data_IF_426953462348
#
_entry.id   IF_426953462348
#
_cell.length_a   1.000
_cell.length_b   1.000
_cell.length_c   1.000
_cell.angle_alpha   90.00
_cell.angle_beta   90.00
_cell.angle_gamma   90.00
#
_symmetry.space_group_name_H-M   'P 1'
#
loop_
_entity.id
_entity.type
_entity.pdbx_description
1 polymer ?
#
# COMPACT_ATOMS: atom_id res chain seq x y z
N UNK A 1 -13.41 8.02 -17.57
CA UNK A 1 -14.39 7.58 -16.48
C UNK A 1 -13.99 6.15 -16.27
N UNK A 2 -14.04 4.99 -16.36
CA UNK A 2 -13.64 4.04 -15.41
C UNK A 2 -11.91 3.94 -14.61
N UNK A 3 -11.33 4.13 -15.42
CA UNK A 3 -10.18 4.19 -15.20
C UNK A 3 -9.31 4.66 -14.26
N UNK A 4 -10.18 6.36 -14.17
CA UNK A 4 -10.36 7.02 -13.04
C UNK A 4 -10.54 6.86 -11.31
N UNK A 5 -11.94 5.59 -12.25
CA UNK A 5 -12.44 5.51 -10.97
C UNK A 5 -12.05 3.96 -10.09
N UNK A 6 -11.44 3.35 -10.92
CA UNK A 6 -10.56 2.08 -10.99
C UNK A 6 -8.98 2.73 -10.18
N UNK A 7 -8.45 3.63 -10.70
CA UNK A 7 -7.26 4.40 -9.78
C UNK A 7 -7.91 4.92 -8.62
N UNK A 8 -8.62 5.59 -8.22
CA UNK A 8 -9.55 6.25 -7.29
C UNK A 8 -9.35 5.40 -5.78
N UNK A 9 -10.20 3.88 -6.16
CA UNK A 9 -10.79 2.65 -5.64
C UNK A 9 -9.45 2.34 -5.11
N UNK A 10 -7.91 1.86 -6.39
CA UNK A 10 -7.07 1.55 -5.80
C UNK A 10 -6.13 2.35 -4.76
N UNK A 11 -6.02 3.49 -4.61
CA UNK A 11 -5.67 4.24 -4.01
C UNK A 11 -6.16 4.40 -2.25
N UNK A 12 -7.74 4.23 -2.36
CA UNK A 12 -8.37 4.31 -1.37
C UNK A 12 -8.66 2.74 -0.72
N UNK A 13 -7.94 1.65 -1.31
CA UNK A 13 -7.95 0.10 -0.29
C UNK A 13 -6.25 0.15 -0.38
N UNK A 14 -5.46 0.94 -0.59
CA UNK A 14 -4.25 0.98 -0.03
C UNK A 14 -4.01 1.64 1.47
N UNK A 15 -4.94 2.78 1.05
CA UNK A 15 -5.05 3.76 1.88
C UNK A 15 -5.33 3.04 3.56
N UNK A 16 -6.79 2.54 3.23
CA UNK A 16 -7.91 1.52 4.03
C UNK A 16 -6.49 0.38 5.19
N UNK A 17 -5.85 -0.65 4.20
CA UNK A 17 -5.17 -1.25 4.70
C UNK A 17 -3.84 -0.97 4.96
N UNK A 18 -3.14 -0.01 5.06
CA UNK A 18 -2.35 0.47 5.62
C UNK A 18 -2.33 1.33 7.27
N UNK A 19 -3.80 1.86 6.98
CA UNK A 19 -4.06 2.75 7.95
C UNK A 19 -4.90 1.43 9.25
N UNK A 20 -5.12 0.93 8.60
CA UNK A 20 -5.26 -0.75 9.70
C UNK A 20 -3.98 -1.51 10.39
N UNK A 21 -3.12 -1.60 9.39
CA UNK A 21 -1.34 -1.67 10.31
C UNK A 21 -1.24 -0.84 11.32
N UNK A 22 -1.54 0.45 10.85
CA UNK A 22 -0.65 1.56 11.82
C UNK A 22 -1.33 1.82 12.91
N UNK A 23 -2.64 1.36 12.60
CA UNK A 23 -4.00 1.52 14.07
C UNK A 23 -3.89 -0.21 14.84
N UNK A 24 -3.34 -0.96 14.13
CA UNK A 24 -3.18 -1.98 15.54
C UNK A 24 -1.33 -1.67 15.96
N UNK A 25 -0.45 -1.43 15.18
CA UNK A 25 0.74 -1.21 15.81
C UNK A 25 0.66 -0.09 17.19
N UNK A 26 -0.40 1.02 16.74
CA UNK A 26 -0.71 1.78 17.90
C UNK A 26 -1.31 0.50 19.25
N UNK A 27 -1.88 -0.07 19.27
CA UNK A 27 -2.25 -0.86 19.87
C UNK A 27 -1.86 -1.96 20.78
N UNK A 28 -0.83 -2.62 19.99
CA UNK A 28 0.04 -3.83 20.27
C UNK A 28 1.66 -2.90 20.96
N UNK A 29 1.93 -1.60 21.08
CA UNK A 29 2.87 -1.24 21.68
C UNK A 29 2.76 0.23 22.52
N UNK A 30 3.01 0.37 23.46
CA UNK A 30 2.56 1.48 24.43
C UNK A 30 3.54 2.26 24.17
N UNK A 31 4.60 2.06 23.84
CA UNK A 31 6.65 3.07 24.40
C UNK A 31 5.75 4.07 23.24
N UNK A 32 6.34 5.43 23.80
CA UNK A 32 6.15 6.69 23.31
C UNK A 32 6.60 7.25 22.14
N UNK A 33 8.42 6.35 21.96
CA UNK A 33 8.74 6.39 20.31
C UNK A 33 8.12 5.61 19.21
N UNK A 34 7.63 4.71 19.71
CA UNK A 34 6.81 3.72 18.50
C UNK A 34 6.21 4.32 18.66
N UNK A 35 5.59 4.73 19.16
CA UNK A 35 3.50 6.15 18.68
C UNK A 35 3.88 6.70 18.16
N UNK A 36 5.29 7.92 18.00
CA UNK A 36 5.29 9.05 17.32
C UNK A 36 6.13 8.27 16.13
N UNK A 37 6.43 7.56 15.89
CA UNK A 37 6.78 6.86 14.73
C UNK A 37 5.56 6.40 14.03
N UNK A 38 4.87 5.76 14.62
CA UNK A 38 3.46 5.33 14.20
C UNK A 38 2.36 6.60 13.41
N UNK A 39 2.26 7.49 14.46
CA UNK A 39 2.06 8.60 13.70
C UNK A 39 2.48 9.40 12.49
N UNK A 40 3.65 9.69 12.72
CA UNK A 40 4.15 10.38 11.77
C UNK A 40 4.20 8.92 10.30
N UNK A 41 3.85 8.15 10.23
CA UNK A 41 3.45 7.13 9.18
C UNK A 41 2.17 7.05 8.60
N UNK A 42 0.80 7.57 9.85
CA UNK A 42 0.08 7.66 9.45
C UNK A 42 -0.43 9.01 8.93
N UNK A 43 0.47 10.29 9.27
CA UNK A 43 0.48 11.70 8.55
C UNK A 43 1.16 11.45 7.03
N UNK A 44 1.99 10.46 6.99
CA UNK A 44 3.09 10.62 5.40
C UNK A 44 1.29 9.70 4.87
N UNK A 45 1.07 8.91 5.05
CA UNK A 45 0.10 7.90 3.89
C UNK A 45 -0.90 8.67 4.02
N UNK A 46 -1.71 9.35 4.63
CA UNK A 46 -2.49 9.96 4.69
C UNK A 46 -2.08 11.35 3.23
N UNK A 47 -0.96 12.40 3.61
CA UNK A 47 -0.35 12.89 2.46
C UNK A 47 -0.43 12.22 1.11
N UNK A 48 0.04 11.07 1.40
CA UNK A 48 0.82 10.27 -0.01
C UNK A 48 -0.54 9.79 -0.84
N UNK A 49 -2.41 9.63 0.08
CA UNK A 49 -2.90 9.56 -0.51
C UNK A 49 -3.71 10.61 -0.94
N UNK A 50 -3.85 11.91 -0.17
CA UNK A 50 -3.98 12.92 -0.73
C UNK A 50 -3.84 13.91 -1.74
N UNK A 51 -2.02 13.61 -1.96
CA UNK A 51 -1.58 13.89 -3.00
C UNK A 51 -1.98 13.05 -4.16
N UNK A 52 -1.90 11.74 -3.89
CA UNK A 52 -2.41 11.01 -4.97
C UNK A 52 -3.55 11.24 -6.20
N UNK A 53 -4.63 11.63 -4.41
CA UNK A 53 -5.74 12.24 -5.24
C UNK A 53 -5.97 13.28 -5.89
N UNK A 54 -5.34 14.54 -5.33
CA UNK A 54 -5.23 15.70 -6.15
C UNK A 54 -4.24 15.64 -7.49
N UNK A 55 -3.12 14.83 -7.35
CA UNK A 55 -2.86 14.80 -9.26
C UNK A 55 -3.69 13.95 -9.99
N UNK A 56 -4.34 13.03 -9.82
CA UNK A 56 -5.51 12.21 -10.92
C UNK A 56 -6.90 13.19 -11.05
N UNK A 57 -7.23 14.31 -9.57
CA UNK A 57 -8.19 15.46 -10.32
C UNK A 57 -7.51 16.57 -11.13
N UNK A 58 -6.43 16.48 -10.89
CA UNK A 58 -5.61 17.98 -11.53
C UNK A 58 -4.42 17.66 -12.49
N UNK A 59 -4.82 16.45 -12.90
CA UNK A 59 -3.80 15.85 -14.01
C UNK A 59 -3.53 17.22 -15.18
N UNK A 60 -4.74 17.08 -15.77
CA UNK A 60 -5.11 18.55 -16.44
C UNK A 60 -6.06 19.30 -16.43
N UNK A 61 -5.59 20.33 -17.22
CA UNK A 61 -6.42 21.89 -16.94
C UNK A 61 -6.92 22.34 -18.59
N UNK A 62 -8.39 22.34 -18.95
CA UNK A 62 -9.41 21.51 -17.89
C UNK A 62 -9.68 20.17 -18.14
N UNK A 63 -9.79 19.72 -16.65
CA UNK A 63 -10.31 17.94 -16.38
C UNK A 63 -10.90 17.34 -17.74
N UNK A 64 -11.91 17.80 -18.38
CA UNK A 64 -12.37 17.17 -19.59
C UNK A 64 -11.36 17.00 -21.09
N UNK A 65 -10.22 17.78 -20.93
CA UNK A 65 -9.49 16.98 -21.36
C UNK A 65 -8.44 16.10 -21.70
N UNK A 66 -8.82 14.97 -20.69
CA UNK A 66 -8.58 13.80 -20.24
C UNK A 66 -9.27 13.21 -20.82
N UNK A 67 -10.65 13.17 -21.21
CA UNK A 67 -11.86 12.61 -21.68
C UNK A 67 -12.15 13.28 -23.39
N UNK A 68 -11.83 14.07 -23.77
CA UNK A 68 -11.66 14.50 -25.27
C UNK A 68 -10.66 15.53 -25.32
N UNK A 69 -9.61 14.96 -25.76
CA UNK A 69 -8.76 15.16 -25.78
C UNK A 69 -8.47 16.71 -27.16
N UNK A 70 -9.20 16.15 -27.93
CA UNK A 70 -9.55 16.77 -29.83
C UNK A 70 -10.40 17.79 -29.24
N UNK A 71 -11.22 18.07 -28.34
CA UNK A 71 -11.84 19.25 -28.09
C UNK A 71 -10.97 20.27 -27.33
N UNK A 72 -10.14 20.17 -26.55
CA UNK A 72 -9.72 20.56 -26.32
C UNK A 72 -7.81 20.68 -26.22
N UNK A 73 -7.06 21.34 -27.94
CA UNK A 73 -6.29 21.47 -28.14
C UNK A 73 -5.06 21.94 -27.55
N UNK A 74 -5.36 23.73 -26.18
CA UNK A 74 -4.83 24.35 -25.76
C UNK A 74 -4.45 23.56 -24.47
N UNK A 75 -4.98 22.63 -23.81
CA UNK A 75 -5.11 21.94 -22.42
C UNK A 75 -3.58 21.58 -22.24
N UNK A 76 -3.65 21.78 -20.60
CA UNK A 76 -2.31 21.91 -19.85
C UNK A 76 -2.53 20.92 -19.14
N UNK A 77 -1.74 19.57 -19.92
CA UNK A 77 -1.74 18.63 -18.97
C UNK A 77 -0.23 18.07 -18.28
N UNK A 78 -0.33 17.53 -17.35
CA UNK A 78 0.51 17.09 -16.45
C UNK A 78 1.38 15.81 -17.26
N UNK A 79 2.84 16.10 -16.62
CA UNK A 79 3.74 14.66 -17.65
C UNK A 79 3.53 13.38 -17.12
N UNK A 80 2.71 12.62 -17.91
CA UNK A 80 1.95 11.35 -17.87
C UNK A 80 3.19 10.19 -17.25
N UNK A 81 4.29 10.27 -17.30
CA UNK A 81 5.49 9.57 -16.65
C UNK A 81 5.25 10.39 -15.06
N UNK A 82 4.99 11.42 -14.53
CA UNK A 82 4.69 11.80 -13.23
C UNK A 82 3.87 11.38 -12.40
N UNK A 83 2.68 11.94 -12.92
CA UNK A 83 1.16 11.18 -12.86
C UNK A 83 1.14 9.39 -12.38
N UNK A 84 2.19 8.97 -13.47
CA UNK A 84 2.11 7.45 -12.89
C UNK A 84 2.97 6.93 -12.64
N UNK A 85 4.01 7.32 -12.14
CA UNK A 85 5.27 6.55 -11.25
C UNK A 85 5.41 7.24 -10.02
N UNK A 86 4.92 8.45 -9.82
CA UNK A 86 5.01 9.22 -8.30
C UNK A 86 4.20 8.28 -7.45
N UNK A 87 2.74 7.98 -7.39
CA UNK A 87 1.92 7.39 -6.57
C UNK A 87 2.35 6.08 -6.22
N UNK A 88 3.05 5.03 -7.15
CA UNK A 88 3.23 3.91 -6.74
C UNK A 88 4.31 3.73 -6.13
N UNK A 89 5.44 4.85 -6.13
CA UNK A 89 6.50 4.38 -5.43
C UNK A 89 6.36 5.00 -4.64
N UNK A 90 5.99 6.03 -3.66
CA UNK A 90 5.52 6.39 -2.48
C UNK A 90 4.70 5.37 -2.17
N UNK A 91 3.35 4.73 -2.17
CA UNK A 91 2.85 3.75 -1.59
C UNK A 91 4.08 2.79 -1.02
N UNK A 92 4.81 2.28 -2.26
CA UNK A 92 5.77 1.21 -1.84
C UNK A 92 6.88 1.54 -1.10
N UNK A 93 7.01 2.85 -0.85
CA UNK A 93 7.75 3.41 0.31
C UNK A 93 7.46 3.29 1.79
N UNK A 94 6.02 3.65 1.47
CA UNK A 94 5.06 3.42 2.59
C UNK A 94 5.08 1.98 3.46
N UNK A 95 4.95 0.74 2.21
CA UNK A 95 4.89 -0.44 2.97
C UNK A 95 6.28 -0.98 3.34
N UNK A 96 7.52 0.13 2.62
CA UNK A 96 8.75 -0.55 3.48
C UNK A 96 8.59 0.14 4.85
N UNK A 97 8.38 0.93 5.13
CA UNK A 97 8.12 1.73 6.63
C UNK A 97 7.64 0.90 7.24
N UNK A 98 6.37 0.34 6.77
CA UNK A 98 5.48 -0.25 7.44
C UNK A 98 6.21 -1.38 7.90
N UNK A 99 6.58 -1.94 6.98
CA UNK A 99 7.50 -3.39 7.03
C UNK A 99 8.50 -3.50 8.10
N UNK A 100 9.43 -1.65 8.68
CA UNK A 100 10.73 -1.88 8.86
C UNK A 100 10.13 -1.16 10.60
N UNK A 101 8.97 -0.74 11.02
CA UNK A 101 8.83 -0.67 11.91
C UNK A 101 8.69 -1.42 13.40
N UNK A 102 7.73 -3.08 13.42
CA UNK A 102 7.84 -3.63 14.23
C UNK A 102 9.58 -4.61 14.12
N UNK A 103 10.22 -4.60 13.02
CA UNK A 103 11.69 -5.19 13.50
C UNK A 103 12.96 -4.27 14.68
N UNK A 104 12.41 -2.95 14.42
CA UNK A 104 13.17 -2.27 15.47
C UNK A 104 12.83 -2.24 16.84
N UNK A 105 11.64 -3.09 17.26
CA UNK A 105 11.10 -3.30 18.63
C UNK A 105 11.70 -4.97 18.74
N UNK A 106 11.57 -5.75 17.52
CA UNK A 106 11.80 -7.18 17.61
C UNK A 106 13.56 -7.15 18.05
N UNK A 107 14.47 -5.93 17.69
CA UNK A 107 15.19 -6.36 18.04
C UNK A 107 15.98 -5.54 19.74
N UNK A 108 15.14 -4.75 20.14
CA UNK A 108 14.94 -3.93 21.29
C UNK A 108 14.70 -4.81 22.41
N UNK A 109 13.57 -5.93 22.10
CA UNK A 109 12.82 -6.13 23.38
C UNK A 109 13.36 -7.55 23.64
N UNK A 110 13.38 -8.09 24.56
CA UNK A 110 13.27 -9.67 24.74
C UNK A 110 11.68 -10.42 25.16
N UNK A 111 11.23 -10.53 24.02
CA UNK A 111 10.51 -10.74 23.90
C UNK A 111 10.17 -12.11 23.71
N UNK A 112 8.92 -12.87 24.28
CA UNK A 112 9.01 -14.40 24.22
C UNK A 112 8.82 -15.11 22.77
N UNK A 113 9.72 -16.38 22.77
CA UNK A 113 9.20 -17.06 21.30
C UNK A 113 8.22 -17.07 20.49
N UNK A 114 7.13 -16.85 21.20
CA UNK A 114 5.22 -17.02 20.68
C UNK A 114 5.18 -15.53 20.08
N UNK A 115 5.08 -14.24 20.75
CA UNK A 115 5.33 -12.95 20.25
C UNK A 115 6.06 -12.92 19.15
N UNK A 116 7.30 -13.34 19.28
CA UNK A 116 8.38 -13.52 18.08
C UNK A 116 7.74 -14.03 16.65
N UNK A 117 7.36 -15.52 17.11
CA UNK A 117 6.40 -16.24 15.79
C UNK A 117 5.49 -15.28 15.14
N UNK A 118 4.57 -14.71 15.86
CA UNK A 118 3.51 -13.88 15.18
C UNK A 118 4.05 -12.65 14.72
N UNK A 119 5.08 -11.88 14.78
CA UNK A 119 5.31 -10.71 14.28
C UNK A 119 6.46 -11.10 13.06
N UNK A 120 6.83 -11.92 13.44
CA UNK A 120 7.68 -12.65 12.03
C UNK A 120 6.91 -13.21 10.70
N UNK A 121 5.65 -14.00 11.58
CA UNK A 121 4.74 -13.84 10.09
C UNK A 121 4.11 -13.19 9.71
N UNK A 122 3.73 -11.58 10.39
CA UNK A 122 2.63 -10.06 9.65
C UNK A 122 4.04 -9.73 8.89
N UNK A 123 5.24 -10.08 9.24
CA UNK A 123 6.38 -9.11 8.79
C UNK A 123 6.89 -9.97 7.40
N UNK A 124 6.82 -11.09 7.31
CA UNK A 124 6.77 -12.41 6.16
C UNK A 124 5.41 -12.23 4.97
N UNK A 125 4.57 -11.76 5.37
CA UNK A 125 3.39 -11.57 4.80
C UNK A 125 3.46 -10.06 4.29
N UNK A 126 3.64 -8.77 4.84
CA UNK A 126 3.77 -7.59 3.90
C UNK A 126 5.33 -8.33 3.42
N UNK A 127 6.37 -8.81 3.49
CA UNK A 127 7.21 -8.53 2.39
C UNK A 127 7.00 -9.03 1.38
N UNK A 128 6.04 -10.01 1.47
CA UNK A 128 5.43 -10.68 0.24
C UNK A 128 4.16 -9.49 -0.56
N UNK A 129 3.73 -9.19 -0.19
CA UNK A 129 3.32 -7.77 -0.86
C UNK A 129 4.15 -6.80 -1.42
N UNK A 130 4.94 -6.48 -0.81
CA UNK A 130 6.10 -5.34 -1.12
C UNK A 130 6.69 -6.03 -2.18
N UNK A 131 6.97 -7.37 -2.25
CA UNK A 131 7.46 -7.88 -3.89
C UNK A 131 6.66 -7.83 -4.88
N UNK A 132 5.16 -8.14 -4.38
CA UNK A 132 4.25 -8.02 -5.41
C UNK A 132 4.27 -6.63 -6.21
N UNK A 133 4.44 -5.24 -5.26
CA UNK A 133 4.33 -3.85 -5.34
C UNK A 133 5.11 -4.18 -6.36
N UNK A 134 6.62 -4.11 -6.08
CA UNK A 134 7.78 -3.54 -6.76
C UNK A 134 7.66 -3.92 -8.66
N UNK A 135 6.91 -5.60 -8.37
CA UNK A 135 7.01 -6.06 -9.82
C UNK A 135 5.52 -4.99 -10.34
N UNK A 136 5.12 -4.38 -9.71
CA UNK A 136 3.85 -3.79 -10.71
C UNK A 136 4.50 -2.37 -11.56
N UNK A 137 6.03 -1.39 -10.81
CA UNK A 137 6.19 -0.21 -11.63
C UNK A 137 6.69 -1.05 -12.76
N UNK A 138 8.08 -1.83 -13.36
CA UNK A 138 8.16 -2.29 -14.84
C UNK A 138 7.10 -2.03 -15.06
N UNK A 139 5.82 -3.18 -15.38
CA UNK A 139 5.13 -3.33 -15.88
C UNK A 139 4.16 -1.86 -16.43
N UNK A 140 4.51 -1.00 -15.62
CA UNK A 140 3.71 0.46 -15.54
C UNK A 140 4.76 1.17 -16.74
N UNK A 141 6.00 1.16 -16.80
CA UNK A 141 7.13 1.46 -17.20
C UNK A 141 6.75 0.57 -18.96
N UNK A 142 6.25 -0.78 -19.22
CA UNK A 142 6.11 -1.06 -20.05
C UNK A 142 4.74 -0.38 -20.56
N UNK A 143 3.85 -0.39 -19.69
CA UNK A 143 2.24 0.23 -20.71
C UNK A 143 2.87 1.59 -21.55
N UNK A 144 3.73 2.43 -21.01
CA UNK A 144 4.05 4.01 -21.69
C UNK A 144 4.97 3.49 -23.05
N UNK A 145 5.90 2.19 -23.20
CA UNK A 145 6.62 2.10 -24.23
C UNK A 145 5.69 1.04 -25.13
N UNK A 146 5.13 0.57 -24.84
CA UNK A 146 4.46 -0.74 -25.83
C UNK A 146 3.20 -0.58 -26.49
N UNK A 147 3.74 -0.87 -28.07
CA UNK A 147 2.52 -0.70 -28.48
C UNK A 147 1.08 -1.50 -29.03
N UNK A 148 1.04 -2.51 -27.86
CA UNK A 148 -0.13 -3.65 -27.44
C UNK A 148 -0.64 -3.06 -26.34
N UNK A 149 -0.90 -1.91 -25.86
CA UNK A 149 -1.69 -1.29 -24.21
C UNK A 149 -2.42 -2.78 -23.96
N UNK A 150 -3.51 -3.05 -24.38
CA UNK A 150 -4.61 -3.96 -24.06
C UNK A 150 -4.18 -5.25 -23.72
N UNK A 151 -2.85 -5.83 -23.89
CA UNK A 151 -2.30 -6.77 -22.92
C UNK A 151 -1.44 -6.62 -21.92
N UNK A 152 -0.68 -5.59 -22.27
CA UNK A 152 0.07 -5.30 -20.75
C UNK A 152 -0.90 -4.84 -19.21
N UNK A 153 -2.38 -3.78 -19.81
CA UNK A 153 -2.87 -4.16 -19.36
C UNK A 153 -3.44 -4.77 -18.34
N UNK A 154 -3.91 -6.00 -19.14
CA UNK A 154 -4.52 -7.60 -18.59
C UNK A 154 -3.46 -7.85 -17.44
N UNK A 155 -2.22 -7.91 -17.50
CA UNK A 155 -1.19 -8.11 -16.97
C UNK A 155 -1.17 -7.63 -15.33
N UNK A 156 -1.15 -6.31 -15.35
CA UNK A 156 -1.33 -5.20 -14.46
C UNK A 156 -2.68 -5.06 -13.65
N UNK A 157 -3.88 -5.97 -14.07
CA UNK A 157 -4.81 -6.07 -13.31
C UNK A 157 -5.00 -7.17 -12.60
N UNK A 158 -3.98 -8.36 -13.12
CA UNK A 158 -3.93 -9.85 -12.47
C UNK A 158 -2.85 -9.15 -11.56
N UNK A 159 -1.99 -8.70 -11.38
CA UNK A 159 -0.90 -8.57 -10.49
C UNK A 159 -1.73 -7.46 -9.60
N UNK A 160 -2.04 -6.42 -9.33
CA UNK A 160 -2.67 -5.52 -8.65
C UNK A 160 -4.23 -6.41 -8.02
N UNK A 161 -4.63 -7.22 -8.79
CA UNK A 161 -4.87 -8.08 -7.72
C UNK A 161 -4.52 -8.97 -6.67
N UNK A 162 -3.67 -9.74 -7.09
CA UNK A 162 -2.77 -10.41 -6.54
C UNK A 162 -2.37 -9.43 -5.28
N UNK A 163 -2.21 -8.21 -5.49
CA UNK A 163 -1.02 -7.00 -4.40
C UNK A 163 -2.36 -7.02 -3.41
N UNK A 164 -3.99 -7.34 -3.72
CA UNK A 164 -5.11 -6.65 -2.98
C UNK A 164 -5.02 -8.27 -1.94
N UNK A 165 -5.12 -8.94 -2.60
CA UNK A 165 -5.10 -10.34 -1.72
C UNK A 165 -4.56 -10.87 -0.51
N UNK A 166 -3.01 -10.55 -1.13
CA UNK A 166 -1.99 -10.76 -0.26
C UNK A 166 -2.09 -9.67 0.70
N UNK A 167 -2.30 -8.73 0.34
CA UNK A 167 -2.53 -7.74 1.51
C UNK A 167 -3.54 -7.96 2.49
N UNK A 168 -4.66 -7.96 2.05
CA UNK A 168 -5.84 -8.60 2.82
C UNK A 168 -5.77 -9.97 3.99
N UNK A 169 -4.87 -11.09 3.38
CA UNK A 169 -4.24 -11.85 4.19
C UNK A 169 -3.41 -11.83 5.16
N UNK A 170 -2.52 -10.21 5.02
CA UNK A 170 -1.26 -9.92 5.89
C UNK A 170 -2.12 -8.81 6.99
N UNK A 171 -3.46 -8.27 6.56
CA UNK A 171 -4.11 -7.20 7.80
C UNK A 171 -4.86 -8.55 8.54
N UNK A 172 -5.14 -9.90 8.30
CA UNK A 172 -6.27 -10.68 9.17
C UNK A 172 -4.78 -11.46 10.05
N UNK A 173 -3.83 -11.75 9.60
CA UNK A 173 -2.45 -12.45 9.93
C UNK A 173 -2.68 -12.22 11.66
N UNK A 174 -2.47 -11.36 12.04
CA UNK A 174 -2.05 -10.13 13.19
C UNK A 174 -3.41 -11.46 14.46
N UNK A 175 -4.66 -11.24 13.77
CA UNK A 175 -5.86 -11.07 14.11
C UNK A 175 -5.76 -13.05 14.46
N UNK A 176 -5.86 -13.33 13.81
CA UNK A 176 -5.36 -15.21 14.04
C UNK A 176 -4.23 -15.59 14.54
N UNK A 177 -3.13 -14.83 14.97
CA UNK A 177 -2.10 -15.14 15.16
C UNK A 177 -2.38 -15.07 17.00
N UNK A 178 -2.92 -14.04 17.34
CA UNK A 178 -3.74 -13.80 18.46
C UNK A 178 -4.93 -14.35 19.08
N UNK A 179 -5.87 -15.09 18.21
CA UNK A 179 -6.73 -15.96 18.54
C UNK A 179 -5.88 -17.52 18.26
N UNK A 180 -4.77 -17.79 18.02
CA UNK A 180 -4.05 -19.60 18.57
C UNK A 180 -3.62 -19.22 19.57
N UNK A 181 -2.50 -17.70 19.47
CA UNK A 181 -1.88 -17.58 20.98
C UNK A 181 -2.99 -17.99 22.57
N UNK A 182 -4.10 -17.55 22.33
CA UNK A 182 -4.83 -17.37 23.45
C UNK A 182 -5.75 -18.92 23.53
N UNK A 183 -5.70 -19.65 22.67
CA UNK A 183 -6.30 -20.80 22.92
C UNK A 183 -5.16 -22.00 22.83
N UNK A 184 -3.96 -21.51 22.86
CA UNK A 184 -2.73 -22.57 23.50
C UNK A 184 -2.50 -22.67 24.91
N UNK A 185 -3.07 -20.74 25.52
CA UNK A 185 -3.30 -20.70 26.95
C UNK A 185 -4.23 -21.62 27.81
N UNK A 186 -5.17 -21.90 27.00
CA UNK A 186 -6.48 -22.11 27.88
C UNK A 186 -6.42 -23.85 27.56
N UNK A 187 -5.10 -24.69 26.90
CA UNK A 187 -5.32 -25.77 26.47
C UNK A 187 -4.09 -26.25 27.84
N UNK A 188 -3.66 -25.44 28.40
CA UNK A 188 -2.91 -25.46 29.29
C UNK A 188 -3.00 -25.51 30.95
N UNK A 189 -4.21 -25.23 31.34
CA UNK A 189 -4.74 -24.91 31.97
C UNK A 189 -5.82 -26.22 32.04
#
# INVERSE_FOLDING_TARGET
QVALAEEVVLYTVHFIIKMTFLTFYLRLCPQALFRAAVFAGIAFNASVYLGSMLLTLLQCDPFDAIAHPYLHPEAKCLDQFIVMIIPPVLNVAMDVYILALPIGIVLQLNMSLRRRLGVLAIIGAGVSSLIVSCVRIPLVLSLTRSPDTSYELGKMIIVVALEIQFAVVAVNLPSFTALVSSRSEQMKS
#
